data_IF_742272439625
#
_entry.id   IF_742272439625
#
_cell.length_a   1.000
_cell.length_b   1.000
_cell.length_c   1.000
_cell.angle_alpha   90.00
_cell.angle_beta   90.00
_cell.angle_gamma   90.00
#
_symmetry.space_group_name_H-M   'P 1'
#
loop_
_entity.id
_entity.type
_entity.pdbx_description
1 polymer ?
#
# COMPACT_ATOMS: atom_id res chain seq x y z
N UNK A 1 58.21 -9.15 32.85
CA UNK A 1 57.67 -8.49 32.55
C UNK A 1 56.33 -8.73 32.29
N UNK A 2 55.58 -7.66 32.86
CA UNK A 2 54.31 -7.70 33.17
C UNK A 2 53.90 -6.86 32.11
N UNK A 3 52.89 -6.96 31.32
CA UNK A 3 52.24 -6.05 30.35
C UNK A 3 50.81 -5.54 30.77
N UNK A 4 50.80 -4.72 31.11
CA UNK A 4 49.22 -3.82 31.70
C UNK A 4 48.64 -3.25 30.68
N UNK A 5 47.58 -4.16 30.07
CA UNK A 5 46.33 -3.68 29.64
C UNK A 5 45.49 -2.76 29.91
N UNK A 6 45.83 -1.38 28.89
CA UNK A 6 44.98 -0.38 29.13
C UNK A 6 43.95 -0.36 28.20
N UNK A 7 42.69 -0.55 28.99
CA UNK A 7 41.10 0.12 27.81
C UNK A 7 40.95 1.20 27.73
N UNK A 8 40.22 1.18 26.11
CA UNK A 8 40.11 2.99 26.01
C UNK A 8 38.89 2.98 26.58
N UNK A 9 38.75 4.34 27.13
CA UNK A 9 37.89 5.05 27.39
C UNK A 9 36.88 5.72 26.43
N UNK A 10 35.27 5.06 27.07
CA UNK A 10 34.16 5.87 25.56
C UNK A 10 34.27 7.25 26.35
N UNK A 11 34.46 7.69 25.50
CA UNK A 11 33.34 9.37 25.47
C UNK A 11 32.18 9.41 25.15
N UNK A 12 31.19 9.88 26.05
CA UNK A 12 30.15 9.94 25.91
C UNK A 12 29.73 11.12 25.28
N UNK A 13 29.66 10.91 23.91
CA UNK A 13 29.06 12.28 23.12
C UNK A 13 27.41 12.71 23.56
N UNK A 14 27.84 13.86 24.19
CA UNK A 14 26.82 14.55 24.55
C UNK A 14 25.55 14.74 22.98
N UNK A 15 24.78 14.31 23.07
CA UNK A 15 23.59 14.65 22.37
C UNK A 15 22.72 15.21 23.24
N UNK A 16 23.35 16.71 22.29
CA UNK A 16 21.99 17.63 22.58
C UNK A 16 20.68 17.40 21.44
N UNK A 17 19.71 17.62 21.74
CA UNK A 17 18.38 17.74 21.60
C UNK A 17 18.17 18.89 20.91
N UNK A 18 18.70 18.61 19.37
CA UNK A 18 18.04 20.28 18.52
C UNK A 18 16.88 19.94 17.85
N UNK A 19 15.74 20.55 18.54
CA UNK A 19 15.04 20.77 18.13
C UNK A 19 14.29 20.44 16.45
N UNK A 20 14.09 19.65 16.25
CA UNK A 20 13.17 19.72 14.47
C UNK A 20 12.51 20.49 14.28
N UNK A 21 13.45 21.58 13.51
CA UNK A 21 12.85 22.78 12.92
C UNK A 21 13.32 22.18 11.74
N UNK A 22 13.10 21.38 10.66
CA UNK A 22 13.84 20.98 9.51
C UNK A 22 13.40 21.67 8.37
N UNK A 23 14.40 22.71 8.08
CA UNK A 23 13.92 23.82 6.84
C UNK A 23 13.61 22.31 5.35
N UNK A 24 13.52 23.14 4.43
CA UNK A 24 12.98 22.56 3.47
C UNK A 24 14.56 22.42 2.25
N UNK A 25 15.47 22.24 3.12
CA UNK A 25 16.52 21.70 2.29
C UNK A 25 17.09 20.63 3.01
N UNK A 26 16.17 19.79 3.34
CA UNK A 26 16.21 18.31 3.89
C UNK A 26 15.71 17.40 3.05
N UNK A 27 14.78 17.77 2.19
CA UNK A 27 14.22 16.97 0.81
C UNK A 27 15.56 16.40 -0.50
N UNK A 28 15.64 14.87 -0.33
CA UNK A 28 15.93 14.35 -1.48
C UNK A 28 15.96 15.64 -2.84
N UNK A 29 17.04 15.97 -3.42
CA UNK A 29 17.29 16.65 -4.66
C UNK A 29 16.66 15.92 -5.75
N UNK A 30 15.24 16.38 -6.30
CA UNK A 30 15.05 16.29 -7.17
C UNK A 30 14.83 16.94 -8.90
N UNK A 31 15.43 16.07 -9.46
CA UNK A 31 15.44 17.11 -10.82
C UNK A 31 13.85 17.52 -11.62
N UNK A 32 14.15 18.53 -12.20
CA UNK A 32 12.90 18.99 -12.57
C UNK A 32 12.30 17.76 -13.78
N UNK A 33 12.78 17.37 -14.32
CA UNK A 33 12.34 15.69 -14.89
C UNK A 33 11.69 15.25 -14.39
N UNK A 34 12.32 14.69 -13.34
CA UNK A 34 11.56 13.18 -12.74
C UNK A 34 10.57 14.12 -11.78
N UNK A 35 10.59 15.72 -11.48
CA UNK A 35 9.27 16.20 -10.95
C UNK A 35 8.16 15.92 -11.90
N UNK A 36 8.12 16.04 -13.09
CA UNK A 36 7.11 16.32 -14.43
C UNK A 36 6.69 14.87 -14.71
N UNK A 37 7.54 13.87 -14.52
CA UNK A 37 7.41 12.84 -14.68
C UNK A 37 6.36 12.35 -13.70
N UNK A 38 6.55 12.72 -12.49
CA UNK A 38 5.59 12.33 -11.16
C UNK A 38 3.94 13.08 -11.81
N UNK A 39 4.73 14.92 -11.54
CA UNK A 39 3.25 15.28 -12.23
C UNK A 39 2.14 14.53 -12.84
N UNK A 40 2.56 13.81 -13.82
CA UNK A 40 1.85 12.80 -15.08
C UNK A 40 0.52 12.15 -14.49
N UNK A 41 1.40 11.24 -13.40
CA UNK A 41 0.82 10.33 -12.38
C UNK A 41 0.08 10.62 -11.50
N UNK A 42 0.55 11.71 -10.20
CA UNK A 42 0.65 11.97 -8.92
C UNK A 42 0.33 13.29 -8.79
N UNK A 43 -0.28 13.61 -7.58
CA UNK A 43 -0.34 14.70 -6.92
C UNK A 43 1.16 15.40 -5.99
N UNK A 44 2.13 16.40 -6.19
CA UNK A 44 3.07 16.51 -5.78
C UNK A 44 2.66 17.66 -4.76
N UNK A 45 2.42 18.82 -5.05
CA UNK A 45 2.42 19.82 -3.22
C UNK A 45 1.15 20.42 -3.57
N UNK A 46 -0.04 20.38 -4.46
CA UNK A 46 -0.95 21.57 -4.88
C UNK A 46 -2.18 20.83 -4.10
N UNK A 47 -2.17 19.81 -3.19
CA UNK A 47 -3.38 19.62 -1.93
C UNK A 47 -2.40 19.58 -0.67
N UNK A 48 -0.97 20.36 -0.49
CA UNK A 48 -0.74 20.64 0.57
C UNK A 48 -1.28 22.17 1.31
N UNK A 49 -1.30 22.84 0.81
CA UNK A 49 -2.35 24.12 1.31
C UNK A 49 -3.30 23.98 2.45
N UNK A 50 -2.83 24.67 3.40
CA UNK A 50 -4.05 24.35 4.81
C UNK A 50 -3.17 23.36 5.66
N UNK A 51 -2.02 22.36 5.28
CA UNK A 51 -1.79 21.98 6.37
C UNK A 51 -1.25 22.18 6.84
N UNK A 52 -0.64 21.85 8.91
CA UNK A 52 0.29 22.43 9.11
C UNK A 52 1.60 21.80 8.82
N UNK A 53 2.37 22.94 9.41
CA UNK A 53 3.89 22.85 8.50
C UNK A 53 4.59 21.11 8.82
N UNK A 54 4.44 20.60 9.90
CA UNK A 54 4.37 19.20 10.31
C UNK A 54 4.30 18.19 9.14
N UNK A 55 3.08 18.12 8.91
CA UNK A 55 2.29 17.53 8.07
C UNK A 55 2.41 17.63 6.34
N UNK A 56 2.96 18.84 6.23
CA UNK A 56 3.08 18.96 4.64
C UNK A 56 4.42 18.93 4.32
N UNK A 57 5.43 19.25 5.42
CA UNK A 57 7.17 18.46 5.80
C UNK A 57 6.65 16.94 5.42
N UNK A 58 6.52 16.41 6.30
CA UNK A 58 6.54 14.75 6.43
C UNK A 58 5.68 14.45 4.98
N UNK A 59 4.52 14.74 4.45
CA UNK A 59 4.00 14.52 3.28
C UNK A 59 4.60 14.32 1.70
N UNK A 60 5.59 15.70 2.28
CA UNK A 60 6.49 16.12 1.02
C UNK A 60 7.74 15.13 0.84
N UNK A 61 8.07 14.83 2.08
CA UNK A 61 9.00 14.01 2.34
C UNK A 61 8.88 12.64 1.82
N UNK A 62 7.78 12.14 1.99
CA UNK A 62 7.54 11.16 1.71
C UNK A 62 7.10 10.76 0.29
N UNK A 63 6.71 12.14 -0.47
CA UNK A 63 6.36 11.47 -1.79
C UNK A 63 7.56 12.16 -2.59
N UNK A 64 8.64 13.06 -2.44
CA UNK A 64 9.90 13.65 -2.84
C UNK A 64 10.60 12.14 -2.88
N UNK A 65 10.98 11.63 -1.72
CA UNK A 65 11.36 10.17 -1.77
C UNK A 65 11.35 9.37 -2.52
N UNK A 66 9.62 8.72 -2.61
CA UNK A 66 9.34 8.06 -3.58
C UNK A 66 9.56 8.17 -4.65
N UNK A 67 9.38 9.27 -5.38
CA UNK A 67 9.61 9.98 -7.24
C UNK A 67 10.98 9.85 -6.65
N UNK A 68 12.12 9.74 -5.80
CA UNK A 68 13.73 9.49 -6.49
C UNK A 68 13.72 8.05 -6.84
N UNK A 69 13.22 7.10 -5.72
CA UNK A 69 13.14 5.98 -5.97
C UNK A 69 12.49 5.37 -7.02
N UNK A 70 11.71 5.58 -7.46
CA UNK A 70 10.42 5.10 -8.37
C UNK A 70 10.95 5.57 -9.96
N UNK A 71 11.60 7.05 -10.27
CA UNK A 71 12.04 7.46 -11.38
C UNK A 71 13.32 6.83 -11.27
N UNK A 72 13.99 6.02 -10.61
CA UNK A 72 15.49 5.52 -10.69
C UNK A 72 14.85 3.85 -11.26
N UNK A 73 14.23 3.08 -10.63
CA UNK A 73 13.30 2.06 -10.97
C UNK A 73 12.63 2.05 -12.14
N UNK A 74 12.04 2.84 -12.67
CA UNK A 74 11.36 2.70 -13.67
C UNK A 74 11.99 2.95 -15.29
N UNK A 75 13.27 3.61 -15.03
CA UNK A 75 14.39 3.19 -16.08
C UNK A 75 14.42 1.01 -16.51
N UNK A 76 14.25 0.54 -15.54
CA UNK A 76 14.17 -0.68 -15.70
C UNK A 76 12.93 -1.70 -16.04
N UNK A 77 11.84 -0.41 -15.88
CA UNK A 77 10.47 -1.47 -16.58
C UNK A 77 10.36 -1.76 -17.80
N UNK A 78 10.30 -2.90 -18.09
CA UNK A 78 9.64 -3.25 -19.67
C UNK A 78 8.38 -4.09 -19.43
N UNK A 79 7.23 -3.71 -20.18
CA UNK A 79 6.20 -4.58 -20.61
C UNK A 79 6.95 -5.80 -21.94
N UNK A 80 6.24 -7.20 -21.01
CA UNK A 80 6.56 -7.89 -22.27
C UNK A 80 5.98 -8.41 -23.57
N UNK A 81 6.25 -8.60 -24.31
CA UNK A 81 5.72 -8.91 -25.63
C UNK A 81 4.62 -9.78 -25.80
N UNK A 82 3.07 -9.09 -26.18
CA UNK A 82 1.85 -9.78 -26.16
C UNK A 82 0.98 -9.41 -24.48
N UNK A 83 1.32 -8.48 -24.05
CA UNK A 83 0.42 -7.65 -22.90
C UNK A 83 0.04 -7.00 -24.06
N UNK A 84 -1.80 -6.79 -23.41
CA UNK A 84 -2.08 -5.60 -23.92
C UNK A 84 -2.72 -4.63 -22.69
N UNK A 85 -2.56 -3.41 -22.60
CA UNK A 85 -3.03 -2.27 -22.13
C UNK A 85 -4.04 -1.74 -22.43
N UNK A 86 -5.29 -1.79 -21.21
CA UNK A 86 -6.16 -0.65 -21.61
C UNK A 86 -6.27 0.18 -19.90
N UNK A 87 -5.71 1.71 -20.42
CA UNK A 87 -5.17 2.64 -19.69
C UNK A 87 -6.14 3.52 -19.36
N UNK A 88 -6.04 4.29 -18.64
CA UNK A 88 -7.36 5.36 -17.60
C UNK A 88 -8.69 5.43 -17.92
N UNK A 89 -9.04 3.93 -17.35
CA UNK A 89 -10.38 3.78 -17.16
C UNK A 89 -10.93 4.45 -16.29
N UNK A 90 -12.08 5.13 -16.21
CA UNK A 90 -12.70 5.26 -15.08
C UNK A 90 -13.41 4.92 -14.14
N UNK A 91 -13.21 4.79 -12.91
CA UNK A 91 -14.22 3.74 -12.20
C UNK A 91 -15.13 4.22 -11.65
N UNK A 92 -15.17 5.77 -11.27
CA UNK A 92 -16.77 6.80 -11.25
C UNK A 92 -16.45 7.80 -12.50
N UNK A 93 -17.57 8.68 -12.63
CA UNK A 93 -17.62 9.10 -13.64
C UNK A 93 -17.12 10.45 -13.66
N UNK A 94 -16.68 10.96 -12.21
CA UNK A 94 -15.83 12.00 -12.62
C UNK A 94 -13.72 11.58 -13.13
N UNK A 95 -13.90 10.62 -13.48
CA UNK A 95 -12.93 10.19 -13.63
C UNK A 95 -11.54 10.09 -12.73
N UNK A 96 -11.98 10.90 -11.26
CA UNK A 96 -10.90 11.25 -10.32
C UNK A 96 -10.34 12.54 -10.40
N UNK A 97 -10.93 13.30 -11.56
CA UNK A 97 -10.03 14.64 -11.40
C UNK A 97 -11.01 15.36 -10.52
N UNK A 98 -10.30 15.61 -9.36
CA UNK A 98 -10.62 17.05 -8.27
C UNK A 98 -10.21 18.09 -9.23
N UNK A 99 -11.20 19.03 -9.69
CA UNK A 99 -11.22 20.18 -10.12
C UNK A 99 -10.58 21.47 -9.67
N UNK A 100 -10.26 21.33 -7.99
CA UNK A 100 -10.06 21.95 -7.52
C UNK A 100 -8.07 22.35 -7.76
N UNK A 101 -7.37 21.19 -7.10
CA UNK A 101 -6.13 20.87 -7.90
C UNK A 101 -6.22 20.63 -9.39
N UNK A 102 -7.11 20.42 -10.01
CA UNK A 102 -6.83 20.10 -11.41
C UNK A 102 -6.08 18.77 -11.63
N UNK A 103 -5.59 18.00 -10.47
CA UNK A 103 -4.03 16.85 -11.01
C UNK A 103 -4.51 15.44 -10.49
N UNK A 104 -5.59 15.19 -9.72
CA UNK A 104 -5.71 13.99 -9.37
C UNK A 104 -6.17 12.73 -9.93
N UNK A 105 -5.57 12.01 -10.23
CA UNK A 105 -5.50 10.91 -11.09
C UNK A 105 -6.04 9.45 -10.07
N UNK A 106 -6.45 9.96 -9.00
CA UNK A 106 -7.49 8.66 -8.02
C UNK A 106 -8.86 8.44 -9.22
N UNK A 107 -9.72 7.59 -9.44
CA UNK A 107 -10.95 7.07 -9.59
C UNK A 107 -10.47 6.57 -10.97
N UNK A 108 -9.35 6.46 -11.03
CA UNK A 108 -8.93 5.35 -12.55
C UNK A 108 -8.16 4.61 -12.31
N UNK A 109 -8.79 3.15 -13.63
CA UNK A 109 -7.53 1.82 -13.15
C UNK A 109 -6.97 2.00 -14.61
N UNK A 110 -6.32 0.87 -14.69
CA UNK A 110 -5.70 0.04 -15.63
C UNK A 110 -6.02 -1.30 -15.51
N UNK A 111 -5.91 -2.16 -16.96
CA UNK A 111 -6.27 -3.79 -16.74
C UNK A 111 -4.79 -3.49 -17.86
N UNK A 112 -4.22 -5.04 -17.31
CA UNK A 112 -3.24 -5.69 -18.19
C UNK A 112 -3.99 -7.15 -18.31
N UNK A 113 -3.94 -7.40 -19.63
CA UNK A 113 -4.16 -8.71 -20.19
C UNK A 113 -3.50 -9.43 -21.30
N UNK A 114 -3.07 -10.55 -20.98
CA UNK A 114 -2.26 -11.21 -21.88
C UNK A 114 -3.26 -11.60 -23.84
N UNK A 115 -2.40 -10.79 -24.80
CA UNK A 115 -3.27 -10.70 -26.08
C UNK A 115 -3.97 -12.10 -26.66
N UNK A 116 -3.35 -13.39 -26.23
CA UNK A 116 -3.55 -14.29 -26.58
C UNK A 116 -4.78 -14.89 -26.15
N UNK A 117 -5.33 -14.27 -25.03
CA UNK A 117 -6.43 -14.56 -24.21
C UNK A 117 -7.39 -13.76 -24.66
N UNK A 118 -7.46 -12.61 -25.17
CA UNK A 118 -8.26 -11.20 -25.78
C UNK A 118 -8.31 -12.46 -26.88
N UNK A 119 -7.11 -12.73 -27.93
CA UNK A 119 -7.40 -12.66 -29.15
C UNK A 119 -8.45 -13.92 -29.17
N UNK A 120 -8.06 -15.18 -28.70
CA UNK A 120 -8.90 -16.15 -28.01
C UNK A 120 -10.70 -16.50 -27.25
N UNK A 121 -10.75 -15.12 -26.87
CA UNK A 121 -12.12 -15.21 -25.90
C UNK A 121 -12.23 -16.18 -24.84
N UNK A 122 -12.92 -16.23 -24.01
CA UNK A 122 -13.49 -17.18 -23.16
C UNK A 122 -13.24 -17.19 -21.86
N UNK A 123 -13.48 -17.18 -20.71
CA UNK A 123 -13.82 -17.12 -19.31
C UNK A 123 -12.55 -17.84 -18.42
N UNK A 124 -11.56 -17.40 -18.71
CA UNK A 124 -10.27 -18.68 -18.30
C UNK A 124 -9.00 -17.85 -17.83
N UNK A 125 -9.00 -16.46 -17.79
CA UNK A 125 -7.96 -16.01 -16.50
C UNK A 125 -8.15 -15.48 -15.32
N UNK A 126 -7.71 -16.04 -14.28
CA UNK A 126 -8.07 -15.54 -13.21
C UNK A 126 -7.68 -14.17 -13.06
N UNK A 127 -7.77 -13.75 -12.25
CA UNK A 127 -8.22 -11.93 -12.34
C UNK A 127 -6.95 -11.58 -10.54
N UNK A 128 -6.05 -10.67 -10.93
CA UNK A 128 -5.51 -9.52 -9.94
C UNK A 128 -6.05 -8.16 -9.59
N UNK A 129 -5.91 -8.00 -8.36
CA UNK A 129 -6.72 -6.90 -8.75
C UNK A 129 -5.47 -5.93 -7.28
N UNK A 130 -4.59 -5.21 -7.90
CA UNK A 130 -3.92 -4.24 -7.45
C UNK A 130 -3.83 -3.22 -6.60
N UNK A 131 -3.38 -2.97 -5.15
CA UNK A 131 -3.77 -1.45 -4.60
C UNK A 131 -2.57 -1.36 -4.07
N UNK A 132 -2.12 -0.17 -4.72
CA UNK A 132 -0.68 0.59 -4.38
C UNK A 132 -0.29 0.89 -3.49
N UNK A 133 0.99 0.44 -3.13
CA UNK A 133 1.74 1.15 -1.53
C UNK A 133 1.83 2.49 -1.82
N UNK A 134 2.64 3.68 -0.73
CA UNK A 134 3.26 5.24 -0.63
C UNK A 134 2.78 5.51 0.55
N UNK A 135 2.35 4.99 1.33
CA UNK A 135 2.76 5.34 2.89
C UNK A 135 1.03 6.48 3.05
N UNK A 136 0.05 5.78 2.00
CA UNK A 136 -1.45 6.43 2.24
C UNK A 136 -1.61 7.85 1.22
N UNK A 137 -0.08 8.46 1.28
CA UNK A 137 0.14 10.13 0.86
C UNK A 137 0.81 10.01 -0.66
N UNK A 138 0.75 9.05 -1.49
CA UNK A 138 1.99 9.07 -2.03
C UNK A 138 1.00 7.90 -3.15
N UNK A 139 1.45 7.79 -4.49
CA UNK A 139 1.16 6.65 -5.70
C UNK A 139 -0.01 6.73 -6.57
N UNK A 140 0.09 5.95 -7.47
CA UNK A 140 -0.89 5.84 -8.54
C UNK A 140 -0.52 4.52 -9.23
N UNK A 141 -1.94 4.40 -10.13
CA UNK A 141 -1.93 2.99 -10.70
C UNK A 141 -0.48 2.58 -11.85
N UNK A 142 -0.08 3.43 -11.90
CA UNK A 142 1.27 3.11 -12.68
C UNK A 142 2.58 2.55 -11.68
N UNK A 143 2.29 2.79 -10.88
CA UNK A 143 3.27 2.85 -9.63
C UNK A 143 3.81 1.06 -9.77
N UNK A 144 3.11 0.30 -9.43
CA UNK A 144 3.07 -1.43 -9.80
C UNK A 144 2.97 -1.69 -11.14
N UNK A 145 3.21 -1.13 -12.31
CA UNK A 145 2.68 -1.25 -13.75
C UNK A 145 4.20 -2.23 -14.25
N UNK A 146 5.51 -2.35 -13.59
CA UNK A 146 6.13 -3.43 -14.16
C UNK A 146 6.11 -4.98 -13.52
N UNK A 147 5.61 -4.95 -12.23
CA UNK A 147 5.08 -6.10 -11.46
C UNK A 147 3.79 -6.43 -11.83
N UNK A 148 2.85 -5.26 -12.32
CA UNK A 148 1.40 -6.43 -12.59
C UNK A 148 1.35 -6.56 -14.56
N UNK A 149 2.26 -5.94 -15.04
CA UNK A 149 2.31 -6.90 -16.54
C UNK A 149 3.04 -8.11 -16.59
N UNK A 150 4.17 -8.51 -15.34
CA UNK A 150 4.94 -9.50 -15.44
C UNK A 150 3.18 -10.81 -15.05
N UNK A 151 2.71 -9.84 -13.86
CA UNK A 151 1.63 -10.94 -13.40
C UNK A 151 0.54 -11.45 -14.65
N UNK A 152 0.54 -10.32 -15.64
CA UNK A 152 -0.43 -10.50 -16.23
C UNK A 152 0.37 -11.64 -17.66
N UNK A 153 1.34 -11.90 -17.80
CA UNK A 153 2.46 -12.14 -18.93
C UNK A 153 2.52 -13.98 -18.02
N UNK A 154 2.00 -14.07 -16.78
CA UNK A 154 1.99 -15.36 -15.98
C UNK A 154 0.22 -16.14 -16.54
N UNK A 155 -0.18 -15.26 -17.19
CA UNK A 155 -1.54 -15.89 -17.64
C UNK A 155 -2.83 -15.02 -16.64
N UNK A 156 -2.41 -13.72 -15.92
CA UNK A 156 -3.40 -13.29 -14.98
C UNK A 156 -4.23 -11.86 -16.37
N UNK A 157 -5.05 -11.93 -15.20
CA UNK A 157 -5.75 -10.24 -15.88
C UNK A 157 -5.89 -9.57 -14.69
N UNK A 158 -5.05 -8.02 -14.90
CA UNK A 158 -4.45 -7.71 -13.66
C UNK A 158 -5.14 -6.43 -13.62
N UNK A 159 -5.76 -5.70 -12.80
CA UNK A 159 -6.14 -4.36 -12.74
C UNK A 159 -5.52 -3.79 -11.59
N UNK A 160 -5.20 -2.61 -11.97
CA UNK A 160 -4.40 -1.78 -11.05
C UNK A 160 -5.27 -0.47 -10.89
N UNK A 161 -5.38 -0.11 -9.59
CA UNK A 161 -6.55 1.14 -9.18
C UNK A 161 -5.48 2.53 -8.84
N UNK A 162 -5.75 3.12 -9.09
CA UNK A 162 -5.30 4.89 -8.37
C UNK A 162 -6.71 5.02 -6.96
N UNK A 163 -6.30 5.42 -6.16
CA UNK A 163 -7.27 6.01 -4.77
C UNK A 163 -6.44 7.60 -4.85
N UNK A 164 -7.15 8.30 -3.83
CA UNK A 164 -7.28 9.41 -4.07
C UNK A 164 -5.98 9.49 -2.52
N UNK A 165 -4.85 10.04 -2.70
CA UNK A 165 -4.13 9.83 -1.30
C UNK A 165 -4.75 11.14 -0.56
N UNK A 166 -4.04 10.69 1.31
CA UNK A 166 -4.06 11.77 1.81
C UNK A 166 -3.16 13.24 1.77
N UNK A 167 -3.62 14.50 1.37
CA UNK A 167 -5.15 14.49 2.68
C UNK A 167 -6.20 14.68 1.74
N UNK A 168 -5.84 14.45 0.57
CA UNK A 168 -7.25 14.85 -0.34
C UNK A 168 -8.49 13.89 0.33
N UNK A 169 -8.06 13.24 0.90
CA UNK A 169 -9.18 12.22 1.57
C UNK A 169 -8.59 11.69 3.24
N UNK A 170 -9.30 11.17 3.65
CA UNK A 170 -9.18 10.08 5.19
C UNK A 170 -9.10 8.57 3.99
N UNK A 171 -8.63 7.57 5.46
CA UNK A 171 -8.55 6.24 5.48
C UNK A 171 -10.11 5.38 4.98
N UNK A 172 -11.10 5.87 5.22
CA UNK A 172 -12.47 5.50 5.15
C UNK A 172 -12.34 6.02 3.59
N UNK A 173 -12.43 7.23 3.16
CA UNK A 173 -12.27 7.96 1.76
C UNK A 173 -11.60 6.82 0.58
N UNK A 174 -10.21 6.47 1.34
CA UNK A 174 -9.77 5.60 0.46
C UNK A 174 -10.33 4.15 0.27
N UNK A 175 -10.97 3.57 1.24
CA UNK A 175 -11.71 2.77 1.08
C UNK A 175 -13.05 2.37 0.42
N UNK A 176 -13.86 3.56 0.05
CA UNK A 176 -14.77 3.96 -0.30
C UNK A 176 -14.18 3.99 -2.41
N UNK A 177 -13.05 4.47 -2.58
CA UNK A 177 -12.23 4.57 -3.44
C UNK A 177 -11.83 3.25 -4.10
N UNK A 178 -11.39 2.48 -3.42
CA UNK A 178 -11.43 0.70 -3.49
C UNK A 178 -12.76 0.34 -3.91
N UNK A 179 -13.62 0.24 -3.00
CA UNK A 179 -14.59 -0.33 -3.12
C UNK A 179 -15.45 0.13 -4.60
N UNK A 180 -15.51 1.58 -4.82
CA UNK A 180 -15.73 2.01 -6.31
C UNK A 180 -14.99 1.50 -7.79
N UNK A 181 -13.85 1.14 -7.25
CA UNK A 181 -13.56 0.30 -8.21
C UNK A 181 -13.83 -1.14 -8.33
N UNK A 182 -14.10 -1.83 -6.97
CA UNK A 182 -14.52 -3.19 -6.56
C UNK A 182 -15.52 -3.17 -7.61
N UNK A 183 -16.52 -2.05 -7.34
CA UNK A 183 -18.18 -1.99 -8.16
C UNK A 183 -18.16 -2.44 -9.24
N UNK A 184 -17.00 -1.06 -10.09
CA UNK A 184 -17.04 -1.10 -11.36
C UNK A 184 -15.81 -2.20 -12.06
N UNK A 185 -14.99 -3.03 -11.57
CA UNK A 185 -14.84 -4.42 -12.39
C UNK A 185 -15.91 -5.47 -12.17
N UNK A 186 -16.37 -5.59 -11.10
CA UNK A 186 -17.40 -6.53 -10.95
C UNK A 186 -18.55 -6.47 -12.53
N UNK A 187 -19.00 -4.90 -12.59
CA UNK A 187 -19.89 -4.61 -13.16
C UNK A 187 -19.53 -5.16 -15.05
N UNK A 188 -17.96 -5.13 -15.13
CA UNK A 188 -17.39 -4.99 -16.33
C UNK A 188 -16.51 -6.10 -16.43
N UNK A 189 -16.57 -7.31 -15.80
CA UNK A 189 -16.06 -8.19 -15.56
C UNK A 189 -16.71 -9.16 -17.09
N UNK A 190 -17.88 -9.55 -17.17
CA UNK A 190 -18.10 -10.38 -18.36
C UNK A 190 -17.91 -9.76 -19.84
N UNK A 191 -16.90 -8.56 -19.75
CA UNK A 191 -16.64 -7.72 -21.12
C UNK A 191 -15.15 -8.33 -21.47
N UNK A 192 -14.64 -9.02 -20.59
CA UNK A 192 -13.23 -9.66 -20.37
C UNK A 192 -13.13 -11.06 -20.34
N UNK A 193 -12.04 -12.02 -20.34
CA UNK A 193 -11.60 -12.71 -20.82
C UNK A 193 -11.47 -13.89 -19.37
N UNK A 194 -12.36 -13.36 -18.43
CA UNK A 194 -11.95 -13.84 -17.19
C UNK A 194 -12.71 -15.03 -16.55
N UNK A 195 -12.52 -15.14 -15.54
CA UNK A 195 -12.95 -16.20 -14.68
C UNK A 195 -13.50 -15.70 -12.92
N UNK A 196 -14.69 -14.95 -13.33
CA UNK A 196 -15.59 -14.79 -12.08
C UNK A 196 -15.34 -15.25 -10.78
N UNK A 197 -14.66 -16.40 -11.11
CA UNK A 197 -14.61 -16.56 -9.51
C UNK A 197 -13.08 -17.61 -9.51
N UNK A 198 -12.33 -16.38 -10.18
CA UNK A 198 -11.46 -16.83 -9.56
C UNK A 198 -10.21 -15.56 -9.61
N UNK A 199 -10.87 -14.69 -8.48
CA UNK A 199 -10.47 -13.06 -8.25
C UNK A 199 -9.47 -13.49 -6.99
N UNK A 200 -8.61 -12.52 -7.13
CA UNK A 200 -7.43 -12.45 -5.99
C UNK A 200 -7.13 -10.91 -5.77
N UNK A 201 -6.79 -10.17 -4.26
CA UNK A 201 -6.32 -9.42 -4.39
C UNK A 201 -5.26 -9.43 -3.93
N UNK A 202 -4.58 -7.84 -4.12
CA UNK A 202 -2.72 -8.09 -3.84
C UNK A 202 -2.78 -6.43 -3.74
N UNK A 203 -2.01 -6.19 -2.47
CA UNK A 203 -1.78 -4.75 -2.27
C UNK A 203 0.05 -4.67 -1.83
N UNK A 204 1.04 -3.76 -1.66
CA UNK A 204 2.24 -3.52 -1.03
C UNK A 204 1.83 -2.29 -0.04
N UNK A 205 2.62 -2.47 0.84
CA UNK A 205 2.79 -1.77 1.88
C UNK A 205 1.62 -0.87 2.58
N UNK A 206 1.22 0.48 2.10
CA UNK A 206 -0.12 1.14 2.80
C UNK A 206 -1.19 0.16 1.90
N UNK A 207 -0.89 -0.19 0.93
CA UNK A 207 -1.63 -0.75 -0.32
C UNK A 207 -2.28 -2.60 0.32
N UNK A 208 -1.14 -3.09 1.23
CA UNK A 208 -1.36 -4.01 1.85
C UNK A 208 -2.18 -3.74 3.02
N UNK A 209 -1.83 -2.77 3.75
CA UNK A 209 -3.29 -2.54 4.52
C UNK A 209 -4.86 -2.33 4.03
N UNK A 210 -4.83 -2.00 3.11
CA UNK A 210 -5.99 -1.37 1.92
C UNK A 210 -6.51 -2.43 1.68
N UNK A 211 -5.75 -3.89 1.10
CA UNK A 211 -6.00 -4.96 0.86
C UNK A 211 -6.97 -5.87 2.05
N UNK A 212 -5.77 -5.53 3.59
CA UNK A 212 -6.97 -6.39 4.42
C UNK A 212 -7.74 -6.29 4.80
N UNK A 213 -8.03 -5.05 5.39
CA UNK A 213 -9.06 -3.79 5.05
C UNK A 213 -10.56 -4.09 4.43
N UNK A 214 -10.20 -4.42 2.98
CA UNK A 214 -11.02 -4.78 2.20
C UNK A 214 -11.61 -5.69 2.13
N UNK A 215 -10.58 -6.72 2.46
CA UNK A 215 -10.97 -8.53 2.95
C UNK A 215 -12.30 -8.32 4.18
N UNK A 216 -11.89 -7.72 5.03
CA UNK A 216 -12.94 -7.47 6.29
C UNK A 216 -14.15 -6.77 5.94
N UNK A 217 -14.17 -5.44 5.49
CA UNK A 217 -15.45 -4.77 4.64
C UNK A 217 -16.47 -6.15 3.76
N UNK A 218 -15.77 -6.93 2.78
CA UNK A 218 -16.27 -7.67 1.92
C UNK A 218 -17.09 -8.99 2.95
N UNK A 219 -16.06 -9.00 4.33
CA UNK A 219 -16.45 -10.66 4.78
C UNK A 219 -16.85 -10.08 6.31
N UNK A 220 -16.85 -9.35 6.76
CA UNK A 220 -17.94 -8.59 7.79
C UNK A 220 -18.50 -7.62 8.14
N UNK A 221 -19.77 -7.44 8.47
CA UNK A 221 -20.62 -6.34 8.44
C UNK A 221 -20.56 -5.48 9.32
N UNK A 222 -19.68 -6.18 10.65
CA UNK A 222 -19.24 -4.91 11.92
C UNK A 222 -18.18 -4.33 10.67
N UNK A 223 -16.97 -4.76 10.68
CA UNK A 223 -16.45 -3.67 9.93
C UNK A 223 -16.69 -3.29 8.44
N UNK A 224 -17.28 -3.46 7.91
CA UNK A 224 -17.86 -2.80 6.58
C UNK A 224 -18.26 -1.04 7.09
N UNK A 225 -19.85 -1.85 7.99
CA UNK A 225 -19.94 -0.48 8.89
C UNK A 225 -19.55 0.18 9.99
N UNK A 226 -18.12 -0.19 10.52
CA UNK A 226 -17.02 0.69 10.62
C UNK A 226 -16.55 1.59 9.84
N UNK A 227 -15.87 0.83 8.93
CA UNK A 227 -15.26 1.71 7.80
C UNK A 227 -16.31 2.67 7.21
N UNK A 228 -17.65 2.72 7.24
CA UNK A 228 -18.80 3.39 6.33
C UNK A 228 -18.89 2.90 5.39
N UNK A 229 -18.50 1.67 4.53
CA UNK A 229 -19.01 0.86 3.35
C UNK A 229 -20.23 0.21 3.81
N UNK A 230 -21.62 0.85 3.09
CA UNK A 230 -23.15 0.25 3.62
C UNK A 230 -23.40 -1.00 2.80
N UNK A 231 -22.54 -1.16 1.13
CA UNK A 231 -23.06 -2.20 0.47
C UNK A 231 -21.72 -2.38 -0.24
N UNK A 232 -20.82 -3.33 0.39
CA UNK A 232 -20.01 -3.89 -0.46
C UNK A 232 -20.15 -4.37 -1.42
N UNK A 233 -18.80 -4.62 -2.31
CA UNK A 233 -18.72 -4.82 -3.55
C UNK A 233 -19.63 -6.23 -4.05
N UNK A 234 -19.57 -7.25 -2.90
CA UNK A 234 -19.86 -8.30 -3.00
C UNK A 234 -18.88 -9.74 -3.75
N UNK A 235 -17.76 -9.07 -3.94
CA UNK A 235 -16.57 -9.67 -4.34
C UNK A 235 -16.76 -10.81 -3.53
N UNK A 236 -16.66 -12.22 -3.95
CA UNK A 236 -15.85 -13.44 -3.08
C UNK A 236 -14.36 -13.82 -3.50
N UNK A 237 -13.80 -13.08 -2.97
CA UNK A 237 -11.92 -13.23 -3.25
C UNK A 237 -11.55 -14.78 -2.70
N UNK A 238 -11.25 -15.48 -3.61
CA UNK A 238 -10.61 -16.66 -3.40
C UNK A 238 -9.13 -16.88 -3.04
N UNK A 239 -8.40 -15.55 -2.71
CA UNK A 239 -7.48 -15.43 -2.01
C UNK A 239 -6.33 -14.27 -1.82
N UNK A 240 -5.81 -13.36 -1.23
CA UNK A 240 -5.31 -12.60 -1.45
C UNK A 240 -3.49 -12.55 -1.18
N UNK A 241 -3.18 -11.36 -1.66
CA UNK A 241 -1.33 -11.52 -1.69
C UNK A 241 -0.79 -10.18 -0.72
N UNK A 242 -1.12 -9.83 0.30
CA UNK A 242 -0.77 -8.52 0.78
C UNK A 242 1.45 -8.52 0.98
N UNK A 243 1.96 -7.99 0.52
CA UNK A 243 2.99 -7.49 0.05
C UNK A 243 3.73 -6.46 1.25
N UNK A 244 4.65 -6.71 2.38
CA UNK A 244 5.07 -5.89 3.06
C UNK A 244 4.27 -4.95 3.52
N UNK A 245 2.97 -5.13 3.93
CA UNK A 245 2.21 -4.12 4.53
C UNK A 245 1.79 -4.05 5.75
N UNK A 246 1.28 -3.06 6.23
CA UNK A 246 1.21 -2.35 7.46
C UNK A 246 -0.13 -2.44 8.26
N UNK A 247 -0.43 -3.41 9.05
CA UNK A 247 -2.13 -4.10 9.61
C UNK A 247 -2.42 -3.57 10.70
N UNK A 248 -1.52 -2.74 11.50
CA UNK A 248 -1.94 -2.17 12.95
C UNK A 248 -1.83 -0.53 12.49
N UNK A 249 -3.73 0.18 12.76
CA UNK A 249 -3.35 1.19 12.13
C UNK A 249 -4.33 1.97 13.24
N UNK A 250 -4.44 1.30 14.13
CA UNK A 250 -4.62 2.00 15.94
C UNK A 250 -3.91 3.40 16.38
N UNK A 251 -4.51 4.34 16.81
CA UNK A 251 -3.18 5.20 17.12
C UNK A 251 -2.38 4.95 17.84
N UNK A 252 -1.21 5.61 17.96
CA UNK A 252 -0.13 5.51 19.04
C UNK A 252 -0.50 4.90 20.80
N UNK A 253 -1.05 5.65 20.98
CA UNK A 253 -1.72 5.62 22.04
C UNK A 253 -2.82 4.38 22.58
N UNK A 254 -3.82 3.74 21.57
CA UNK A 254 -3.92 2.36 21.01
C UNK A 254 -3.31 1.46 21.33
N UNK A 255 -2.66 1.38 20.48
CA UNK A 255 -1.13 0.70 20.30
C UNK A 255 -0.16 0.07 21.79
N UNK A 256 0.29 1.72 22.19
CA UNK A 256 1.05 1.69 23.67
C UNK A 256 -0.32 1.15 25.38
N UNK A 257 -1.60 0.93 24.62
CA UNK A 257 -2.12 0.49 25.73
C UNK A 257 -2.48 -1.19 25.64
N UNK A 258 -2.16 -1.49 24.34
CA UNK A 258 -2.32 -3.03 24.24
C UNK A 258 -0.86 -3.66 23.84
N UNK A 259 -0.37 -3.09 23.58
CA UNK A 259 1.26 -3.88 23.68
C UNK A 259 2.38 -3.24 24.73
N UNK A 260 1.86 -2.39 25.53
CA UNK A 260 2.99 -1.60 26.09
C UNK A 260 3.83 -0.14 26.17
N UNK A 261 3.76 -0.42 24.53
CA UNK A 261 4.54 1.03 23.84
C UNK A 261 3.67 1.10 22.34
N UNK A 262 3.69 2.12 21.88
CA UNK A 262 4.16 2.31 20.39
C UNK A 262 5.46 2.06 19.63
N UNK A 263 5.76 1.61 18.72
CA UNK A 263 6.67 2.63 17.97
C UNK A 263 6.77 3.32 17.85
N UNK A 264 7.68 4.15 16.83
CA UNK A 264 8.24 4.84 16.07
C UNK A 264 7.35 5.32 14.60
N UNK A 265 7.05 4.06 14.16
CA UNK A 265 6.79 4.05 12.99
C UNK A 265 4.83 4.72 13.19
N UNK A 266 3.78 4.04 14.11
CA UNK A 266 2.70 4.88 14.48
C UNK A 266 2.91 6.10 14.90
N UNK A 267 3.53 6.61 15.65
CA UNK A 267 4.18 8.12 15.51
C UNK A 267 4.34 8.73 14.86
N UNK A 268 5.01 8.35 13.64
CA UNK A 268 5.59 8.64 11.75
C UNK A 268 4.46 9.39 11.20
N UNK A 269 3.45 7.74 11.48
CA UNK A 269 2.08 8.10 10.67
C UNK A 269 1.04 8.55 11.44
N UNK A 270 0.84 8.92 12.12
CA UNK A 270 0.22 10.49 12.77
C UNK A 270 0.70 11.38 12.78
N UNK A 271 1.70 11.97 13.08
CA UNK A 271 2.20 13.12 12.08
C UNK A 271 2.15 12.90 10.81
N UNK A 272 2.36 12.74 10.05
CA UNK A 272 2.16 12.71 8.41
C UNK A 272 0.88 13.13 8.05
N UNK A 273 0.30 11.80 8.56
CA UNK A 273 -0.76 12.26 7.71
C UNK A 273 -2.06 12.34 8.52
N UNK A 274 -1.52 12.93 10.17
CA UNK A 274 -2.62 14.04 11.20
C UNK A 274 -3.65 12.89 11.84
N UNK A 275 -4.45 13.77 12.59
CA UNK A 275 -5.18 12.91 13.18
C UNK A 275 -6.68 12.97 12.70
N UNK A 276 -7.05 13.55 11.71
CA UNK A 276 -8.22 13.81 10.83
C UNK A 276 -7.66 12.10 9.93
N UNK A 277 -7.13 11.76 9.45
CA UNK A 277 -6.55 10.76 9.03
C UNK A 277 -7.16 9.18 9.16
N UNK A 278 -7.39 9.29 10.29
CA UNK A 278 -7.98 8.22 11.50
C UNK A 278 -8.74 8.48 12.22
N UNK A 279 -9.43 9.53 11.79
CA UNK A 279 -10.76 10.08 12.63
C UNK A 279 -12.03 9.74 12.55
N UNK A 280 -12.69 9.56 13.95
CA UNK A 280 -13.86 8.21 14.16
C UNK A 280 -13.74 6.63 13.58
N UNK A 281 -12.24 6.60 13.40
CA UNK A 281 -12.47 4.56 13.91
C UNK A 281 -11.89 4.49 14.98
N UNK A 282 -10.93 5.41 15.67
CA UNK A 282 -10.87 4.27 17.38
C UNK A 282 -12.25 4.40 17.84
N UNK A 283 -13.12 5.90 17.56
CA UNK A 283 -14.39 5.50 18.35
C UNK A 283 -15.72 4.27 17.94
N UNK A 284 -15.23 3.67 16.46
CA UNK A 284 -16.25 2.82 15.97
C UNK A 284 -15.84 1.62 16.48
N UNK A 285 -14.87 1.30 16.27
CA UNK A 285 -14.22 -0.48 16.69
C UNK A 285 -12.73 -0.52 16.56
N UNK A 286 -11.86 -0.20 17.52
CA UNK A 286 -10.32 -0.34 17.60
C UNK A 286 -9.77 -1.77 17.40
N UNK A 287 -11.07 -2.75 17.26
CA UNK A 287 -10.43 -4.22 16.90
C UNK A 287 -10.41 -4.45 15.87
N UNK A 288 -10.66 -3.86 14.78
CA UNK A 288 -10.12 -3.78 13.40
C UNK A 288 -9.09 -2.85 12.73
N UNK A 289 -8.71 -2.29 13.85
CA UNK A 289 -6.84 -1.75 13.41
C UNK A 289 -5.95 -2.53 14.11
N UNK A 290 -6.30 -3.46 14.40
CA UNK A 290 -4.91 -4.02 14.98
C UNK A 290 -5.16 -5.17 14.25
N UNK A 291 -3.62 -6.09 14.51
CA UNK A 291 -3.39 -7.67 13.58
C UNK A 291 -4.45 -8.37 14.45
N UNK A 292 -4.36 -8.45 15.35
CA UNK A 292 -4.84 -9.74 16.67
C UNK A 292 -6.35 -9.28 16.31
N UNK A 293 -6.99 -8.08 16.57
CA UNK A 293 -8.57 -8.25 16.53
C UNK A 293 -9.35 -8.19 15.03
N UNK A 294 -8.32 -7.84 13.88
CA UNK A 294 -8.67 -8.08 12.85
C UNK A 294 -8.46 -9.59 12.26
N UNK A 295 -7.60 -9.77 12.85
CA UNK A 295 -7.81 -11.63 12.48
C UNK A 295 -8.70 -12.15 13.13
N UNK A 296 -9.35 -12.29 14.60
CA UNK A 296 -9.80 -12.64 15.39
C UNK A 296 -11.21 -12.58 14.99
N UNK A 297 -11.78 -11.33 14.26
CA UNK A 297 -12.84 -10.92 13.73
C UNK A 297 -13.43 -11.61 12.54
N UNK A 298 -12.31 -11.61 11.84
CA UNK A 298 -12.85 -11.43 10.28
C UNK A 298 -12.18 -12.78 9.90
N UNK A 299 -12.99 -13.40 8.94
CA UNK A 299 -12.83 -14.96 8.46
C UNK A 299 -11.91 -14.35 6.95
N UNK A 300 -10.82 -14.77 6.51
CA UNK A 300 -9.60 -13.75 5.47
C UNK A 300 -9.88 -15.77 4.59
N UNK A 301 -9.75 -15.14 3.39
CA UNK A 301 -9.70 -16.15 2.40
C UNK A 301 -7.98 -16.79 2.46
N UNK A 302 -7.58 -17.66 2.00
CA UNK A 302 -6.49 -18.00 2.02
C UNK A 302 -5.48 -16.76 1.94
N UNK A 303 -4.02 -16.58 2.55
CA UNK A 303 -3.23 -15.62 2.30
C UNK A 303 -2.03 -15.80 1.65
N UNK A 304 -1.18 -15.69 0.97
CA UNK A 304 0.19 -15.30 0.66
C UNK A 304 0.82 -14.24 0.97
N UNK A 305 1.54 -14.07 2.19
CA UNK A 305 1.89 -13.09 2.74
C UNK A 305 3.58 -12.74 2.65
N UNK A 306 4.33 -11.55 1.64
CA UNK A 306 5.57 -11.70 1.47
C UNK A 306 5.96 -10.10 2.18
N UNK A 307 7.17 -10.72 2.43
CA UNK A 307 8.06 -9.76 3.29
C UNK A 307 9.16 -10.18 3.47
N UNK A 308 10.27 -9.58 4.13
CA UNK A 308 12.06 -10.26 4.49
C UNK A 308 12.47 -9.20 5.54
N UNK A 309 13.68 -9.96 5.51
CA UNK A 309 14.37 -9.38 6.71
C UNK A 309 14.80 -8.57 7.29
N UNK A 310 15.06 -7.74 6.38
CA UNK A 310 15.46 -6.07 6.23
C UNK A 310 14.55 -5.25 5.81
N UNK A 311 13.01 -5.46 5.71
CA UNK A 311 12.16 -5.07 5.98
C UNK A 311 11.43 -4.02 6.65
N UNK A 312 11.53 -3.08 7.07
CA UNK A 312 10.96 -2.24 8.48
C UNK A 312 9.78 -2.37 9.01
N UNK A 313 8.80 -3.18 8.06
CA UNK A 313 7.58 -3.66 8.76
C UNK A 313 7.45 -5.19 8.51
N UNK A 314 8.65 -5.99 8.85
CA UNK A 314 8.76 -7.42 8.93
C UNK A 314 7.89 -7.86 10.19
N UNK A 315 8.26 -7.05 11.10
CA UNK A 315 7.76 -7.04 12.35
C UNK A 315 5.55 -7.52 12.19
N UNK A 316 5.01 -6.40 11.82
CA UNK A 316 3.81 -6.48 11.72
C UNK A 316 3.72 -7.99 10.58
N UNK A 317 4.06 -8.03 9.37
CA UNK A 317 3.82 -9.58 8.94
C UNK A 317 3.95 -10.24 9.58
N UNK A 318 5.01 -10.42 10.23
CA UNK A 318 4.86 -11.92 11.37
C UNK A 318 4.25 -11.81 12.61
N UNK A 319 3.54 -10.85 12.64
CA UNK A 319 2.61 -10.60 13.91
C UNK A 319 1.26 -11.05 12.96
N UNK A 320 1.17 -10.98 11.68
CA UNK A 320 0.06 -11.49 10.88
C UNK A 320 -0.14 -12.68 10.38
N UNK A 321 0.69 -13.42 10.33
CA UNK A 321 1.20 -14.86 9.58
C UNK A 321 1.06 -15.47 11.66
N UNK A 322 1.56 -15.33 12.41
CA UNK A 322 1.72 -15.26 14.08
C UNK A 322 -0.38 -15.42 14.13
N UNK A 323 -0.76 -14.36 14.01
CA UNK A 323 -2.41 -14.42 14.27
C UNK A 323 -3.81 -15.41 13.28
N UNK A 324 -3.14 -15.58 12.42
CA UNK A 324 -3.46 -16.33 11.58
C UNK A 324 -3.01 -18.20 11.58
N UNK A 325 -1.94 -18.21 11.76
CA UNK A 325 -1.62 -19.74 12.70
C UNK A 325 -2.48 -20.09 13.86
N UNK A 326 -2.75 -18.93 14.45
CA UNK A 326 -3.52 -19.23 15.91
C UNK A 326 -4.55 -19.40 15.71
N UNK A 327 -5.53 -18.94 14.51
CA UNK A 327 -7.09 -18.63 14.03
C UNK A 327 -7.09 -19.94 13.56
N UNK A 328 -5.95 -20.86 12.71
CA UNK A 328 -6.34 -21.61 11.84
C UNK A 328 -6.88 -21.27 10.76
N UNK A 329 -6.42 -20.43 9.91
CA UNK A 329 -6.80 -19.59 8.71
C UNK A 329 -5.82 -19.94 8.02
N UNK A 330 -5.77 -20.28 6.72
CA UNK A 330 -4.79 -20.63 5.86
C UNK A 330 -4.13 -19.87 4.95
N UNK A 331 -2.66 -20.29 5.17
CA UNK A 331 -1.56 -18.71 4.90
C UNK A 331 -0.52 -19.70 4.64
N UNK A 332 0.33 -19.05 3.41
CA UNK A 332 1.65 -19.12 3.34
C UNK A 332 2.70 -18.06 3.51
N UNK A 333 3.63 -17.79 4.18
CA UNK A 333 4.54 -16.74 4.43
C UNK A 333 5.60 -16.59 3.18
N UNK A 334 6.33 -15.94 2.47
CA UNK A 334 7.50 -15.71 2.06
C UNK A 334 8.15 -14.52 3.20
N UNK A 335 9.40 -14.83 3.37
CA UNK A 335 10.10 -14.30 4.37
C UNK A 335 11.66 -14.75 3.90
N UNK A 336 12.15 -13.90 3.08
CA UNK A 336 13.58 -14.53 2.76
C UNK A 336 14.32 -13.21 3.28
N UNK A 337 15.68 -14.24 3.57
CA UNK A 337 16.68 -13.06 4.03
C UNK A 337 17.84 -13.05 3.02
N UNK A 338 18.08 -11.46 2.97
CA UNK A 338 19.22 -10.97 1.91
C UNK A 338 20.50 -12.10 2.04
N UNK A 339 21.15 -12.51 0.75
CA UNK A 339 22.24 -12.69 0.85
C UNK A 339 23.52 -12.15 1.60
N UNK A 340 24.65 -12.83 1.42
CA UNK A 340 25.73 -11.91 2.38
C UNK A 340 26.33 -10.37 1.10
N UNK A 341 26.28 -9.39 1.50
CA UNK A 341 26.47 -8.14 0.98
C UNK A 341 25.45 -7.80 -0.60
N UNK A 342 23.46 -8.36 -0.09
CA UNK A 342 22.59 -8.12 -1.00
C UNK A 342 21.84 -7.01 0.20
N UNK A 343 20.90 -6.37 -0.23
CA UNK A 343 19.97 -6.53 0.16
C UNK A 343 18.51 -6.61 -0.77
N UNK A 344 17.26 -7.20 -0.28
CA UNK A 344 15.96 -6.73 -0.96
C UNK A 344 15.03 -5.70 -0.44
N UNK A 345 15.49 -5.14 0.66
CA UNK A 345 14.36 -3.99 1.05
C UNK A 345 12.88 -4.01 1.39
N UNK A 346 12.51 -3.08 1.26
CA UNK A 346 10.92 -2.83 1.51
C UNK A 346 10.60 -2.96 -0.05
N UNK A 347 8.74 -3.69 -0.46
CA UNK A 347 8.25 -4.30 -1.05
C UNK A 347 9.41 -5.03 -2.54
N UNK A 348 10.37 -5.67 -2.05
CA UNK A 348 11.16 -5.77 -3.54
C UNK A 348 10.79 -6.81 -4.75
N UNK A 349 9.67 -7.39 -3.89
CA UNK A 349 9.20 -8.08 -4.96
C UNK A 349 8.17 -6.94 -6.02
N UNK A 350 8.02 -6.35 -5.70
CA UNK A 350 7.29 -5.12 -6.24
C UNK A 350 8.53 -4.22 -7.50
N UNK A 351 9.25 -4.10 -6.67
CA UNK A 351 10.20 -2.84 -7.38
C UNK A 351 11.10 -4.03 -8.50
N UNK A 352 11.75 -5.23 -7.68
CA UNK A 352 12.18 -6.14 -8.65
C UNK A 352 11.38 -7.43 -8.34
N UNK A 353 11.03 -7.26 -9.91
CA UNK A 353 10.11 -8.52 -10.47
C UNK A 353 10.45 -9.77 -10.94
N UNK A 354 12.09 -9.76 -11.47
CA UNK A 354 12.98 -10.54 -12.14
C UNK A 354 13.35 -11.37 -11.04
#
# INVERSE_FOLDING_TARGET
AMMTDSAPTHSQANQTNESATGTLASFPEITPTMLRNAEAWTETDGDLEGLSPEQAIGIKGMRYGSILCDTSRSELWHTPEGIDTIADIPYLPDGGYDKASGQCRGHLLDLYLPHDAVVRGGKTLPVYIDIHGGGFTYGYKELNRNFNVHLADQGFAVFSLSYRPAPQTDLRGQLADVQSALRWITAHLADYPVDPNAIFLTGDSAGGALTMLTLAIENNAEAAAAFGVNEPSGIGFAGAAPVCGTYSLASAATVAATYGKADSMYEHLEHMLGADFFAGLDAADPKFLTVEGLVENVDFPPLFITTCSDDFLEADNLALACALSRKGTDFELYDPKPKRHESLGHVFVIGMPW
#
